data_IF_328631607908
#
_entry.id   IF_328631607908
#
_cell.length_a   1.000
_cell.length_b   1.000
_cell.length_c   1.000
_cell.angle_alpha   90.00
_cell.angle_beta   90.00
_cell.angle_gamma   90.00
#
_symmetry.space_group_name_H-M   'P 1'
#
loop_
_entity.id
_entity.type
_entity.pdbx_description
1 polymer ?
#
# COMPACT_ATOMS: atom_id res chain seq x y z
N UNK A 1 -5.40 5.91 -18.10
CA UNK A 1 -5.28 5.10 -16.97
C UNK A 1 -5.25 3.51 -17.49
N UNK A 2 -4.70 2.62 -17.12
CA UNK A 2 -5.16 1.48 -16.99
C UNK A 2 -5.40 0.79 -15.90
N UNK A 3 -6.16 0.23 -16.03
CA UNK A 3 -6.70 -1.04 -14.65
C UNK A 3 -6.43 -2.24 -15.31
N UNK A 4 -6.20 -2.89 -13.71
CA UNK A 4 -5.88 -4.82 -13.91
C UNK A 4 -7.23 -5.33 -12.83
N UNK A 5 -7.19 -6.49 -12.94
CA UNK A 5 -8.07 -7.15 -11.88
C UNK A 5 -7.45 -7.31 -11.02
N UNK A 6 -8.21 -7.44 -9.64
CA UNK A 6 -7.67 -7.80 -8.56
C UNK A 6 -7.65 -8.87 -8.26
N UNK A 7 -7.07 -9.70 -8.30
CA UNK A 7 -7.05 -11.29 -7.94
C UNK A 7 -8.40 -11.73 -9.03
N UNK A 8 -8.54 -13.06 -7.91
CA UNK A 8 -9.85 -13.77 -8.72
C UNK A 8 -11.69 -13.30 -8.17
N UNK A 9 -11.23 -11.81 -7.74
CA UNK A 9 -12.32 -11.01 -8.08
C UNK A 9 -13.23 -10.28 -9.50
N UNK A 10 -14.27 -9.56 -8.99
CA UNK A 10 -14.67 -8.87 -10.19
C UNK A 10 -14.33 -7.84 -10.00
N UNK A 11 -13.68 -6.95 -8.95
CA UNK A 11 -12.80 -5.81 -9.26
C UNK A 11 -11.91 -5.14 -10.31
N UNK A 12 -11.90 -4.27 -10.64
CA UNK A 12 -11.08 -3.49 -12.03
C UNK A 12 -10.46 -2.35 -10.65
N UNK A 13 -9.24 -2.43 -10.55
CA UNK A 13 -8.68 -1.44 -9.88
C UNK A 13 -7.63 -0.70 -11.12
N UNK A 14 -7.05 0.51 -10.77
CA UNK A 14 -6.36 1.51 -11.52
C UNK A 14 -4.98 1.01 -10.75
N UNK A 15 -3.68 1.09 -11.99
CA UNK A 15 -2.28 0.78 -11.90
C UNK A 15 -1.91 1.40 -11.02
N UNK A 16 -2.59 3.07 -10.97
CA UNK A 16 -2.24 3.98 -9.26
C UNK A 16 -3.16 4.29 -8.52
N UNK A 17 -2.85 3.85 -7.15
CA UNK A 17 -4.36 4.17 -6.53
C UNK A 17 -3.64 5.09 -5.27
N UNK A 18 -4.36 5.61 -4.84
CA UNK A 18 -4.38 7.00 -3.61
C UNK A 18 -4.50 6.02 -2.20
N UNK A 19 -3.37 6.14 -1.86
CA UNK A 19 -3.16 5.64 -0.44
C UNK A 19 -3.50 7.22 0.46
N UNK A 20 -3.86 6.53 2.04
CA UNK A 20 -4.46 8.17 3.20
C UNK A 20 -3.11 8.58 4.04
N UNK A 21 -2.30 7.13 4.15
CA UNK A 21 -1.64 6.69 5.34
C UNK A 21 -0.81 8.10 5.32
N UNK A 22 -0.38 8.75 6.77
CA UNK A 22 0.09 10.55 6.90
C UNK A 22 0.03 11.36 5.91
N UNK A 23 -1.09 11.23 5.00
CA UNK A 23 -1.13 12.34 4.06
C UNK A 23 -2.35 13.16 4.62
N UNK A 24 -3.60 12.16 5.25
CA UNK A 24 -5.10 12.43 5.17
C UNK A 24 -6.00 12.09 6.69
N UNK A 25 -4.67 11.97 7.61
CA UNK A 25 -4.48 11.86 8.89
C UNK A 25 -3.89 13.09 9.85
N UNK A 26 -3.92 13.88 9.72
CA UNK A 26 -3.87 15.09 10.07
C UNK A 26 -2.19 16.14 9.30
N UNK A 27 -1.71 15.28 8.75
CA UNK A 27 -0.26 16.07 7.97
C UNK A 27 -0.75 16.36 6.85
N UNK A 28 -1.86 16.61 6.01
CA UNK A 28 -2.35 17.76 4.82
C UNK A 28 -3.54 18.32 5.55
N UNK A 29 -3.75 19.73 5.63
CA UNK A 29 -5.04 20.09 5.44
C UNK A 29 -6.39 19.70 4.56
N UNK A 30 -7.14 20.01 4.98
CA UNK A 30 -8.91 19.46 4.46
C UNK A 30 -9.01 19.52 3.36
N UNK A 31 -8.71 20.53 3.18
CA UNK A 31 -8.88 21.46 1.35
C UNK A 31 -7.79 20.44 0.55
N UNK A 32 -6.63 20.49 1.03
CA UNK A 32 -5.69 19.86 0.05
C UNK A 32 -6.00 18.26 -0.33
N UNK A 33 -6.53 17.65 1.07
CA UNK A 33 -7.23 15.99 0.90
C UNK A 33 -8.30 16.08 0.08
N UNK A 34 -8.92 17.13 -0.21
CA UNK A 34 -9.98 16.58 -1.12
C UNK A 34 -9.81 17.43 -2.86
N UNK A 35 -8.57 18.29 -2.56
CA UNK A 35 -8.37 18.47 -4.42
C UNK A 35 -7.44 17.45 -4.80
N UNK A 36 -6.69 16.90 -3.29
CA UNK A 36 -5.73 15.42 -3.70
C UNK A 36 -6.58 14.43 -4.63
N UNK A 37 -7.66 14.52 -3.58
CA UNK A 37 -9.05 13.11 -4.16
C UNK A 37 -9.35 13.56 -5.12
N UNK A 38 -10.13 14.69 -5.30
CA UNK A 38 -10.36 15.05 -6.65
C UNK A 38 -9.81 15.06 -7.85
N UNK A 39 -8.70 15.56 -7.62
CA UNK A 39 -7.55 15.12 -8.66
C UNK A 39 -7.24 13.90 -9.03
N UNK A 40 -7.17 12.58 -8.26
CA UNK A 40 -7.20 11.51 -8.30
C UNK A 40 -8.57 10.69 -9.37
N UNK A 41 -9.57 11.29 -8.84
CA UNK A 41 -10.65 11.31 -10.20
C UNK A 41 -10.45 11.34 -11.26
N UNK A 42 -10.08 12.51 -11.21
CA UNK A 42 -9.58 13.66 -13.06
C UNK A 42 -8.52 12.80 -13.53
N UNK A 43 -7.88 12.06 -13.02
CA UNK A 43 -6.75 11.63 -13.19
C UNK A 43 -7.30 9.84 -13.56
N UNK A 44 -8.80 9.11 -13.64
CA UNK A 44 -8.93 8.10 -13.52
C UNK A 44 -8.38 7.21 -12.45
N UNK A 45 -7.96 7.49 -11.56
CA UNK A 45 -7.60 6.68 -10.49
C UNK A 45 -9.35 6.07 -9.49
N UNK A 46 -9.53 4.94 -9.91
CA UNK A 46 -10.13 4.55 -9.21
C UNK A 46 -10.27 3.72 -7.98
N UNK A 47 -9.09 3.71 -7.14
CA UNK A 47 -8.68 2.76 -5.91
C UNK A 47 -8.56 3.73 -4.98
N UNK A 48 -9.16 3.75 -4.25
CA UNK A 48 -8.49 4.40 -2.76
C UNK A 48 -8.07 3.56 -1.15
N UNK A 49 -7.09 3.70 -0.85
CA UNK A 49 -6.86 2.81 0.38
C UNK A 49 -6.46 3.33 1.54
N UNK A 50 -7.31 2.81 2.82
CA UNK A 50 -7.09 3.36 4.30
C UNK A 50 -6.31 2.26 5.33
N UNK A 51 -6.79 2.41 6.03
CA UNK A 51 -6.72 1.87 7.35
C UNK A 51 -7.66 2.40 8.69
N UNK A 52 -8.02 1.41 8.94
CA UNK A 52 -8.86 1.94 10.59
C UNK A 52 -7.88 2.76 11.87
N UNK A 53 -6.13 2.41 11.63
CA UNK A 53 -5.18 3.12 12.42
C UNK A 53 -4.78 4.25 12.34
N UNK A 54 -5.18 4.84 10.60
CA UNK A 54 -4.33 6.21 10.12
C UNK A 54 -5.06 7.26 10.89
N UNK A 55 -4.74 8.13 11.47
CA UNK A 55 -5.19 8.91 12.33
C UNK A 55 -6.11 8.75 13.29
N UNK A 56 -5.78 7.24 14.04
CA UNK A 56 -6.98 6.57 14.75
C UNK A 56 -8.56 6.56 14.17
N UNK A 57 -8.76 6.86 12.70
CA UNK A 57 -10.19 6.77 12.14
C UNK A 57 -10.13 8.24 11.62
N UNK A 58 -8.96 9.16 11.52
CA UNK A 58 -9.27 10.45 11.12
C UNK A 58 -9.24 10.49 9.23
N UNK A 59 -8.42 9.51 8.72
CA UNK A 59 -8.37 9.65 7.40
C UNK A 59 -9.31 8.61 6.65
N UNK A 60 -10.45 7.77 7.61
CA UNK A 60 -11.57 7.14 7.26
C UNK A 60 -12.39 8.54 7.13
N UNK A 61 -11.87 8.95 8.24
CA UNK A 61 -13.34 10.07 8.52
C UNK A 61 -13.31 11.32 7.27
N UNK A 62 -12.33 11.55 7.15
CA UNK A 62 -12.33 12.85 6.24
C UNK A 62 -12.29 12.27 4.29
N UNK A 63 -12.18 10.94 4.49
CA UNK A 63 -12.53 10.60 3.48
C UNK A 63 -14.06 9.77 2.75
N UNK A 64 -14.55 9.65 4.53
CA UNK A 64 -15.83 9.55 3.99
C UNK A 64 -16.92 10.80 4.03
N UNK A 65 -16.01 11.77 4.26
CA UNK A 65 -16.97 12.82 3.87
C UNK A 65 -16.85 13.27 2.70
N UNK A 66 -15.72 13.34 2.07
CA UNK A 66 -15.34 13.83 0.21
C UNK A 66 -15.67 12.48 -0.57
N UNK A 67 -15.98 11.14 -0.72
CA UNK A 67 -15.89 10.22 -1.34
C UNK A 67 -17.90 10.13 -1.41
N UNK A 68 -18.55 10.28 -0.15
CA UNK A 68 -19.75 10.45 -0.14
C UNK A 68 -20.54 11.36 -1.23
N UNK A 69 -19.96 12.31 -1.98
CA UNK A 69 -20.53 12.53 -2.75
C UNK A 69 -19.92 12.31 -4.43
N UNK A 70 -19.51 10.95 -4.37
CA UNK A 70 -19.17 10.10 -5.65
C UNK A 70 -19.91 9.40 -5.99
N UNK A 71 -20.83 8.53 -6.79
CA UNK A 71 -21.07 7.38 -6.78
C UNK A 71 -20.68 6.52 -5.95
N UNK A 72 -21.08 5.56 -5.47
CA UNK A 72 -20.70 4.76 -4.73
C UNK A 72 -19.83 3.68 -5.50
N UNK A 73 -20.17 2.99 -6.85
CA UNK A 73 -19.84 1.96 -7.65
C UNK A 73 -18.92 3.05 -8.88
N UNK A 74 -18.15 3.59 -8.59
CA UNK A 74 -17.45 4.79 -9.42
C UNK A 74 -15.79 4.28 -8.75
N UNK A 75 -15.81 3.49 -7.86
CA UNK A 75 -14.42 3.62 -6.91
C UNK A 75 -14.51 2.47 -5.92
N UNK A 76 -13.30 2.17 -6.22
CA UNK A 76 -12.50 0.93 -5.14
C UNK A 76 -12.27 1.39 -3.66
N UNK A 77 -12.91 0.44 -2.94
CA UNK A 77 -12.75 1.35 -1.41
C UNK A 77 -11.46 -0.11 -0.31
N UNK A 78 -10.98 0.14 -0.43
CA UNK A 78 -10.28 -0.63 0.77
C UNK A 78 -9.87 0.00 2.25
N UNK A 79 -10.21 -0.66 3.15
CA UNK A 79 -9.51 -0.46 4.21
C UNK A 79 -9.03 -1.38 5.23
N UNK A 80 -8.36 -1.23 6.50
CA UNK A 80 -7.67 -2.28 7.34
C UNK A 80 -7.91 -2.35 8.66
N UNK A 81 -7.56 -3.54 8.97
CA UNK A 81 -8.08 -3.74 10.48
C UNK A 81 -7.24 -4.31 11.15
N UNK A 82 -6.34 -4.10 12.73
CA UNK A 82 -5.17 -4.46 13.62
C UNK A 82 -4.82 -4.03 14.37
N UNK A 83 -4.16 -2.14 13.97
CA UNK A 83 -3.37 -1.45 14.84
C UNK A 83 -4.11 -0.97 16.13
N UNK A 84 -3.55 -0.45 16.92
CA UNK A 84 -4.27 0.29 18.36
C UNK A 84 -5.11 1.43 17.90
N UNK A 85 -6.14 1.50 17.83
CA UNK A 85 -7.60 2.63 17.53
C UNK A 85 -7.69 3.45 19.21
N UNK A 86 -7.19 3.12 20.58
CA UNK A 86 -7.09 4.15 21.26
C UNK A 86 -6.07 3.22 22.24
N UNK A 87 -5.60 3.59 23.53
CA UNK A 87 -4.70 3.91 24.45
C UNK A 87 -4.88 2.61 25.36
N UNK A 88 -6.31 1.85 24.91
CA UNK A 88 -6.69 0.17 25.81
C UNK A 88 -5.30 -0.46 25.00
N UNK A 89 -5.14 -1.26 25.52
CA UNK A 89 -4.26 -2.48 25.04
C UNK A 89 -4.99 -3.22 24.12
N UNK A 90 -6.35 -3.48 24.31
CA UNK A 90 -7.13 -4.58 24.06
C UNK A 90 -7.87 -3.75 22.53
N UNK A 91 -7.85 -3.07 22.41
CA UNK A 91 -8.21 -1.96 20.94
C UNK A 91 -7.12 -2.56 20.13
N UNK A 92 -7.64 -3.51 19.49
CA UNK A 92 -6.40 -3.67 18.60
C UNK A 92 -6.47 -4.94 17.98
N UNK A 93 -5.86 -5.38 17.63
CA UNK A 93 -5.76 -6.79 16.48
C UNK A 93 -6.97 -7.79 15.69
N UNK A 94 -6.67 -8.94 15.76
CA UNK A 94 -7.61 -9.82 14.74
C UNK A 94 -8.42 -10.67 15.22
N UNK A 95 -8.82 -10.52 16.70
CA UNK A 95 -9.93 -11.27 17.42
C UNK A 95 -10.97 -11.31 16.90
N UNK A 96 -12.10 -12.13 16.78
CA UNK A 96 -13.23 -11.94 16.54
C UNK A 96 -14.02 -10.87 16.95
N UNK A 97 -14.40 -10.20 18.05
CA UNK A 97 -14.59 -8.87 18.53
C UNK A 97 -13.68 -7.81 17.84
N UNK A 98 -12.61 -8.09 17.66
CA UNK A 98 -12.06 -6.81 17.27
C UNK A 98 -12.52 -6.58 15.70
N UNK A 99 -12.21 -7.39 15.28
CA UNK A 99 -13.07 -7.42 13.54
C UNK A 99 -14.41 -6.99 13.03
N UNK A 100 -15.42 -7.30 13.94
CA UNK A 100 -16.75 -6.71 13.73
C UNK A 100 -16.71 -5.64 14.55
N UNK A 101 -15.99 -4.98 15.63
CA UNK A 101 -15.99 -4.13 15.87
C UNK A 101 -15.41 -3.19 15.23
N UNK A 102 -14.10 -2.90 14.72
CA UNK A 102 -13.53 -2.33 13.65
C UNK A 102 -14.53 -1.88 12.34
N UNK A 103 -14.59 -2.95 11.98
CA UNK A 103 -15.79 -2.29 10.17
C UNK A 103 -17.02 -1.74 11.03
N UNK A 104 -17.46 -2.07 11.48
CA UNK A 104 -18.69 -1.33 11.94
C UNK A 104 -18.43 0.03 12.07
N UNK A 105 -17.66 0.43 13.48
CA UNK A 105 -16.58 1.73 13.23
C UNK A 105 -16.07 2.43 11.79
N UNK A 106 -15.40 1.88 10.96
CA UNK A 106 -14.92 2.01 9.62
C UNK A 106 -15.69 2.38 8.76
N UNK A 107 -17.50 1.35 8.75
CA UNK A 107 -18.45 2.08 7.85
C UNK A 107 -19.05 3.15 7.94
N UNK A 108 -19.09 3.40 9.57
CA UNK A 108 -19.79 5.06 10.53
C UNK A 108 -18.72 6.12 9.77
N UNK A 109 -17.19 5.93 9.92
CA UNK A 109 -16.47 7.22 9.68
C UNK A 109 -16.05 7.13 7.93
N UNK A 110 -16.52 6.39 7.22
CA UNK A 110 -16.66 6.26 5.73
C UNK A 110 -17.59 6.69 5.27
N UNK A 111 -19.14 6.81 5.90
CA UNK A 111 -20.13 6.88 5.95
C UNK A 111 -20.95 6.15 4.62
N UNK A 112 -20.64 4.84 4.61
CA UNK A 112 -21.03 3.59 3.48
C UNK A 112 -21.45 2.65 3.94
N UNK A 113 -22.30 1.28 3.76
CA UNK A 113 -23.07 0.52 4.42
C UNK A 113 -21.36 -0.64 3.72
N UNK A 114 -21.00 -0.58 2.79
CA UNK A 114 -19.93 -1.49 2.75
C UNK A 114 -18.59 -0.76 2.00
N UNK A 115 -17.10 -2.25 2.47
CA UNK A 115 -15.96 -1.15 1.46
C UNK A 115 -16.13 -3.01 0.44
N UNK A 116 -15.17 -2.44 -0.65
CA UNK A 116 -15.01 -3.19 -1.36
C UNK A 116 -13.79 -4.01 -1.16
N UNK A 117 -12.99 -3.80 -0.63
CA UNK A 117 -11.96 -4.51 0.30
C UNK A 117 -11.56 -4.56 1.81
N UNK A 118 -11.54 -5.91 2.37
CA UNK A 118 -10.82 -5.37 3.83
C UNK A 118 -10.22 -5.83 4.41
N UNK A 119 -8.86 -5.74 4.65
CA UNK A 119 -7.99 -6.43 4.65
C UNK A 119 -7.64 -6.92 6.69
N UNK A 120 -6.28 -7.63 6.60
CA UNK A 120 -5.75 -8.00 7.64
C UNK A 120 -4.75 -6.90 7.78
N UNK A 121 -3.79 -5.92 7.97
CA UNK A 121 -3.50 -4.80 8.29
C UNK A 121 -1.80 -5.85 8.65
N UNK A 122 -1.79 -6.49 9.65
CA UNK A 122 -0.84 -7.47 9.88
C UNK A 122 -1.30 -8.84 10.55
N UNK A 123 -0.84 -10.00 10.10
CA UNK A 123 -0.74 -10.86 11.03
C UNK A 123 -1.05 -10.58 12.44
N UNK A 124 -1.83 -11.28 13.19
CA UNK A 124 -1.76 -11.51 14.78
C UNK A 124 -1.51 -12.55 15.23
N UNK A 125 -0.55 -13.31 16.01
CA UNK A 125 0.12 -14.06 16.37
C UNK A 125 -0.18 -14.54 17.90
N UNK A 126 -0.95 -13.68 18.37
CA UNK A 126 -1.90 -13.64 19.70
C UNK A 126 -3.36 -13.95 19.44
N UNK A 127 -3.67 -14.70 17.99
CA UNK A 127 -4.98 -15.00 18.13
C UNK A 127 -4.88 -15.58 16.72
N UNK A 128 -5.56 -16.99 17.05
CA UNK A 128 -5.92 -18.70 15.93
C UNK A 128 -6.01 -17.67 15.43
N UNK A 129 -5.28 -18.42 14.18
CA UNK A 129 -5.96 -18.19 12.58
C UNK A 129 -7.07 -18.23 12.22
N UNK A 130 -7.34 -19.37 12.51
CA UNK A 130 -8.86 -19.89 12.50
C UNK A 130 -9.76 -18.82 12.78
N UNK A 131 -10.14 -18.39 14.08
CA UNK A 131 -10.72 -17.49 14.76
C UNK A 131 -10.68 -16.22 13.80
N UNK A 132 -9.91 -15.80 13.24
CA UNK A 132 -9.44 -14.36 12.23
C UNK A 132 -10.11 -14.97 11.27
N UNK A 133 -10.31 -16.13 10.62
CA UNK A 133 -11.05 -16.43 9.18
C UNK A 133 -11.84 -16.44 9.23
N UNK A 134 -12.44 -17.14 10.23
CA UNK A 134 -13.68 -17.15 10.35
C UNK A 134 -14.78 -15.34 10.51
N UNK A 135 -14.07 -14.75 11.36
CA UNK A 135 -14.31 -13.58 11.54
C UNK A 135 -14.51 -12.75 10.26
N UNK A 136 -13.70 -12.76 9.35
CA UNK A 136 -13.84 -12.15 8.34
C UNK A 136 -14.75 -12.40 7.07
N UNK A 137 -14.78 -13.99 6.99
CA UNK A 137 -15.96 -14.73 6.25
C UNK A 137 -17.02 -13.90 6.73
N UNK A 138 -17.66 -13.87 8.03
CA UNK A 138 -18.45 -13.20 8.83
C UNK A 138 -18.84 -12.12 7.77
N UNK A 139 -17.78 -11.17 7.87
CA UNK A 139 -18.20 -9.71 7.56
C UNK A 139 -18.36 -9.55 6.42
N UNK A 140 -18.11 -10.68 5.44
CA UNK A 140 -18.64 -10.57 4.06
C UNK A 140 -20.04 -11.04 3.98
N UNK A 141 -20.18 -11.94 4.79
CA UNK A 141 -21.83 -12.89 5.02
C UNK A 141 -22.88 -11.70 5.65
N UNK A 142 -22.67 -10.65 5.80
CA UNK A 142 -23.07 -9.59 6.43
C UNK A 142 -23.02 -8.26 5.24
N UNK A 143 -22.26 -8.57 4.39
CA UNK A 143 -21.98 -8.03 3.34
C UNK A 143 -21.59 -6.53 3.46
N UNK A 144 -20.87 -6.45 4.53
CA UNK A 144 -19.94 -5.08 5.30
C UNK A 144 -19.10 -4.98 4.29
N UNK A 145 -18.21 -6.04 3.48
CA UNK A 145 -16.90 -6.32 2.80
C UNK A 145 -17.72 -7.18 1.62
N UNK A 146 -17.05 -6.67 0.39
CA UNK A 146 -17.17 -7.41 -0.58
C UNK A 146 -16.05 -8.70 -0.93
N UNK A 147 -14.61 -8.67 -0.68
CA UNK A 147 -13.27 -9.18 -0.63
C UNK A 147 -13.12 -9.02 0.79
N UNK A 148 -11.71 -9.74 0.80
CA UNK A 148 -10.65 -9.63 2.03
C UNK A 148 -9.64 -9.99 1.58
N UNK A 149 -8.31 -9.61 2.46
CA UNK A 149 -7.17 -9.01 1.44
C UNK A 149 -6.26 -9.09 3.06
N UNK A 150 -4.77 -9.20 3.01
CA UNK A 150 -4.14 -9.07 3.78
C UNK A 150 -2.85 -8.10 3.58
N UNK A 151 -2.17 -7.90 4.69
CA UNK A 151 -0.61 -7.48 4.33
C UNK A 151 0.07 -7.55 5.63
N UNK A 152 1.71 -7.80 4.52
CA UNK A 152 2.78 -7.94 5.22
C UNK A 152 2.54 -9.54 6.54
N UNK A 153 2.04 -10.31 5.40
CA UNK A 153 1.81 -12.17 6.12
C UNK A 153 2.93 -12.65 5.48
N UNK A 154 3.89 -13.50 6.20
CA UNK A 154 5.08 -15.00 5.71
C UNK A 154 4.18 -15.30 4.49
N UNK A 155 5.19 -15.94 3.62
CA UNK A 155 4.38 -17.01 2.93
C UNK A 155 4.15 -18.62 3.89
N UNK A 156 4.38 -18.98 4.84
CA UNK A 156 3.87 -20.03 5.66
C UNK A 156 2.21 -19.69 6.45
N UNK A 157 2.12 -17.82 6.22
CA UNK A 157 0.52 -17.81 7.05
C UNK A 157 -0.30 -17.52 5.98
N UNK A 158 0.29 -17.38 4.83
CA UNK A 158 -0.71 -17.39 3.95
C UNK A 158 -1.09 -18.24 3.62
N UNK A 159 -0.22 -19.23 3.19
CA UNK A 159 -0.53 -20.60 3.19
C UNK A 159 -1.25 -21.72 4.16
N UNK A 160 -1.02 -21.54 5.45
CA UNK A 160 -2.04 -21.89 6.65
C UNK A 160 -3.19 -21.79 6.04
N UNK A 161 -3.43 -20.00 5.95
CA UNK A 161 -4.92 -19.06 5.68
C UNK A 161 -5.96 -20.30 4.51
N UNK A 162 -4.71 -20.67 3.41
CA UNK A 162 -5.42 -20.87 2.36
C UNK A 162 -5.77 -22.49 2.65
N UNK A 163 -4.86 -23.31 3.24
CA UNK A 163 -4.96 -24.48 3.92
C UNK A 163 -6.61 -25.00 4.69
N UNK A 164 -6.85 -23.71 5.17
CA UNK A 164 -7.82 -23.60 6.17
C UNK A 164 -9.22 -23.27 5.20
N UNK A 165 -9.11 -22.11 4.38
CA UNK A 165 -10.39 -21.95 3.91
C UNK A 165 -10.23 -21.44 2.33
N UNK A 166 -9.21 -22.27 1.27
CA UNK A 166 -9.06 -22.23 0.32
C UNK A 166 -8.45 -21.35 -0.62
N UNK A 167 -8.10 -21.14 -1.59
CA UNK A 167 -7.35 -19.91 -2.29
C UNK A 167 -8.50 -18.95 -2.61
N UNK A 168 -9.55 -19.24 -2.18
CA UNK A 168 -10.91 -17.76 -2.79
C UNK A 168 -11.18 -17.08 -1.70
N UNK A 169 -10.35 -17.10 -0.07
CA UNK A 169 -10.64 -16.42 0.72
C UNK A 169 -10.03 -15.28 0.74
N UNK A 170 -9.10 -14.49 0.15
CA UNK A 170 -8.25 -13.62 -0.18
C UNK A 170 -8.28 -13.09 -1.63
N UNK A 171 -8.14 -12.23 -1.97
CA UNK A 171 -7.82 -11.45 -3.59
C UNK A 171 -6.92 -11.15 -3.74
N UNK A 172 -6.34 -9.99 -2.22
CA UNK A 172 -5.14 -9.49 -2.48
C UNK A 172 -4.12 -9.73 -0.97
N UNK A 173 -3.02 -9.21 -1.52
CA UNK A 173 -1.77 -9.07 -0.65
C UNK A 173 -1.15 -7.48 -0.98
N UNK A 174 -0.88 -6.95 0.52
CA UNK A 174 -0.55 -5.87 -0.18
C UNK A 174 1.07 -5.36 1.23
N UNK A 175 1.97 -6.17 -0.12
CA UNK A 175 3.43 -5.98 0.71
C UNK A 175 4.23 -4.45 0.22
N UNK A 176 5.52 -4.58 1.27
CA UNK A 176 6.20 -3.50 0.92
C UNK A 176 6.91 -3.35 -0.54
N UNK A 177 6.77 -2.42 -1.68
CA UNK A 177 7.64 -2.90 -3.12
C UNK A 177 8.10 -2.03 -3.56
N UNK A 178 9.35 -1.87 -3.81
CA UNK A 178 9.83 -0.61 -4.91
C UNK A 178 11.43 -1.25 -5.10
N UNK A 179 11.99 -0.20 -6.29
CA UNK A 179 13.21 -0.42 -6.45
C UNK A 179 14.14 -0.78 -5.79
N UNK A 180 14.12 -0.19 -3.91
CA UNK A 180 14.78 -0.23 -3.26
C UNK A 180 14.55 -1.75 -1.96
N UNK A 181 13.29 -2.02 -2.72
CA UNK A 181 12.92 -3.53 -1.37
C UNK A 181 12.02 -4.18 -2.38
N UNK A 182 12.89 -5.45 -2.76
CA UNK A 182 12.57 -6.39 -3.85
C UNK A 182 12.32 -7.99 -3.11
N UNK A 183 12.24 -7.65 -1.72
CA UNK A 183 11.85 -8.82 -0.74
C UNK A 183 10.73 -9.71 -1.18
N UNK A 184 9.26 -9.30 -2.22
CA UNK A 184 8.30 -9.96 -2.31
C UNK A 184 8.80 -10.57 -3.85
N UNK A 185 9.86 -10.42 -4.78
CA UNK A 185 9.98 -10.99 -5.30
C UNK A 185 10.92 -12.95 -5.13
N UNK A 186 11.28 -12.36 -4.29
CA UNK A 186 11.54 -13.86 -3.65
C UNK A 186 10.91 -14.96 -3.09
N UNK A 187 9.52 -14.97 -3.71
CA UNK A 187 8.92 -16.22 -3.37
C UNK A 187 7.40 -15.67 -2.74
N UNK A 188 6.95 -14.28 -2.36
CA UNK A 188 5.62 -13.93 -2.26
C UNK A 188 4.83 -13.72 -3.58
N UNK A 189 5.31 -13.41 -4.49
CA UNK A 189 4.81 -13.18 -5.97
C UNK A 189 4.30 -14.27 -6.57
N UNK A 190 5.39 -15.39 -6.47
CA UNK A 190 4.81 -16.64 -7.02
C UNK A 190 3.97 -17.62 -6.18
N UNK A 191 3.57 -17.42 -4.89
CA UNK A 191 2.79 -18.01 -3.91
C UNK A 191 1.48 -17.46 -4.24
N UNK A 192 1.48 -15.79 -4.21
CA UNK A 192 0.37 -15.32 -4.41
C UNK A 192 -0.36 -15.55 -6.40
N UNK A 193 0.45 -15.38 -7.27
CA UNK A 193 0.14 -15.60 -8.67
C UNK A 193 -0.61 -17.03 -8.10
N UNK A 194 0.25 -17.91 -8.09
CA UNK A 194 -0.18 -19.64 -8.41
C UNK A 194 -1.39 -19.79 -7.51
N UNK A 195 -2.25 -18.60 -6.86
CA UNK A 195 -3.58 -18.81 -5.63
C UNK A 195 -4.73 -17.70 -6.30
N UNK A 196 -4.29 -16.95 -7.84
CA UNK A 196 -4.83 -16.17 -8.29
C UNK A 196 -5.43 -14.91 -7.16
N UNK A 197 -4.26 -15.02 -6.36
CA UNK A 197 -4.16 -13.23 -5.44
C UNK A 197 -3.44 -12.10 -5.84
N UNK A 198 -3.96 -10.88 -6.41
CA UNK A 198 -3.16 -9.61 -6.65
C UNK A 198 -2.20 -9.31 -6.15
N UNK A 199 -1.40 -8.45 -6.28
CA UNK A 199 -0.38 -7.44 -4.70
C UNK A 199 -0.96 -6.33 -5.80
N UNK A 200 -1.11 -5.64 -4.33
CA UNK A 200 -1.14 -4.00 -4.38
C UNK A 200 -0.53 -3.16 -3.51
N UNK A 201 0.73 -3.07 -4.10
CA UNK A 201 1.79 -2.43 -3.15
C UNK A 201 2.05 -1.04 -2.58
N UNK A 202 2.40 -1.22 -1.48
CA UNK A 202 2.89 0.20 -0.71
C UNK A 202 4.38 0.72 -0.23
N UNK A 203 3.78 1.57 -0.70
CA UNK A 203 5.77 2.38 -0.67
C UNK A 203 6.12 2.39 -1.73
N UNK A 204 5.81 2.31 -2.83
CA UNK A 204 6.63 2.22 -4.26
C UNK A 204 7.63 2.94 -4.45
N UNK A 205 7.22 4.36 -4.15
CA UNK A 205 8.73 5.13 -4.06
C UNK A 205 9.47 5.44 -2.87
N UNK A 206 9.70 4.38 -2.28
CA UNK A 206 10.13 4.09 -1.30
C UNK A 206 10.59 5.36 -0.42
N UNK A 207 8.84 5.73 0.85
CA UNK A 207 8.78 6.96 1.24
C UNK A 207 9.65 8.23 0.85
N UNK A 208 9.32 8.20 -0.30
CA UNK A 208 9.93 9.16 -1.32
C UNK A 208 11.40 9.32 -1.63
N UNK A 209 12.20 8.40 -1.71
CA UNK A 209 13.79 8.38 -2.04
C UNK A 209 13.98 8.43 -3.55
N UNK A 210 13.13 7.24 -3.90
CA UNK A 210 12.97 7.33 -5.60
C UNK A 210 12.71 8.38 -6.12
N UNK A 211 12.31 9.63 -5.53
CA UNK A 211 12.09 10.66 -6.10
C UNK A 211 13.24 11.46 -6.77
N UNK A 212 14.28 11.09 -6.24
CA UNK A 212 15.73 11.77 -6.42
C UNK A 212 16.26 13.03 -5.53
N UNK A 213 14.89 13.63 -4.78
CA UNK A 213 15.54 14.67 -3.77
C UNK A 213 16.19 14.59 -2.41
N UNK A 214 16.89 13.20 -2.17
CA UNK A 214 17.69 13.47 -1.04
C UNK A 214 18.53 12.63 -1.94
N UNK A 215 19.95 13.46 -1.18
CA UNK A 215 21.36 13.49 -1.98
C UNK A 215 22.38 12.98 -0.99
N UNK A 216 22.95 12.21 -1.11
CA UNK A 216 24.48 11.51 -0.54
C UNK A 216 24.90 12.57 0.25
N UNK A 217 24.96 12.63 1.70
CA UNK A 217 26.27 14.02 2.25
C UNK A 217 25.59 15.52 2.17
N UNK A 218 24.29 15.32 1.82
CA UNK A 218 23.64 16.58 2.16
C UNK A 218 21.94 16.67 3.26
N UNK A 219 21.99 17.78 3.86
CA UNK A 219 20.90 17.77 4.95
C UNK A 219 19.62 17.34 4.36
N UNK A 220 19.26 16.36 4.81
CA UNK A 220 17.63 16.61 4.70
C UNK A 220 16.83 17.82 4.40
N UNK A 221 16.12 17.71 3.10
CA UNK A 221 15.59 19.12 2.43
C UNK A 221 14.24 19.09 3.26
N UNK A 222 14.27 20.67 3.96
CA UNK A 222 12.96 21.09 4.47
C UNK A 222 11.74 20.89 3.69
N UNK A 223 10.56 20.53 4.92
CA UNK A 223 9.36 20.57 4.43
C UNK A 223 8.76 18.61 3.87
N UNK A 224 10.59 18.07 3.41
CA UNK A 224 10.23 16.70 3.36
C UNK A 224 10.19 15.93 4.28
N UNK A 225 9.34 15.17 3.65
CA UNK A 225 8.43 13.27 4.78
C UNK A 225 9.63 13.28 5.92
N UNK A 226 11.13 13.03 5.41
CA UNK A 226 12.26 12.87 6.72
C UNK A 226 12.93 13.73 7.48
N UNK A 227 11.99 14.99 7.08
CA UNK A 227 12.18 15.94 7.74
C UNK A 227 11.16 16.30 8.64
N UNK A 228 10.50 15.33 9.43
CA UNK A 228 9.68 15.02 10.05
C UNK A 228 10.08 14.22 11.28
N UNK A 229 9.65 14.66 12.34
CA UNK A 229 10.66 13.26 13.63
C UNK A 229 9.87 12.51 13.77
N UNK A 230 8.73 12.42 13.75
CA UNK A 230 7.72 11.17 13.03
C UNK A 230 8.19 9.94 12.59
N UNK A 231 8.62 10.46 11.46
CA UNK A 231 9.45 9.59 10.25
C UNK A 231 10.80 8.84 10.52
N UNK A 232 11.04 8.69 11.79
CA UNK A 232 12.70 8.43 11.71
C UNK A 232 12.57 7.12 11.73
N UNK A 233 11.57 6.01 12.34
CA UNK A 233 11.31 4.85 11.63
C UNK A 233 11.44 4.31 10.59
N UNK A 234 10.70 5.07 9.65
CA UNK A 234 10.42 5.04 8.34
C UNK A 234 12.29 5.37 7.51
N UNK A 235 12.52 6.32 8.09
CA UNK A 235 13.58 6.93 7.22
C UNK A 235 14.60 5.68 7.46
N UNK A 236 14.96 4.75 8.44
CA UNK A 236 15.96 3.77 8.53
C UNK A 236 16.05 2.90 7.85
N UNK A 237 14.83 2.86 7.28
CA UNK A 237 14.55 0.93 6.39
C UNK A 237 15.37 1.63 4.79
N UNK A 238 15.32 2.70 4.28
CA UNK A 238 15.16 3.15 3.23
C UNK A 238 16.36 4.64 2.56
N UNK A 239 16.80 5.33 3.91
CA UNK A 239 17.26 6.05 4.13
C UNK A 239 19.08 5.68 4.35
N UNK A 240 19.57 5.07 3.29
CA UNK A 240 21.24 4.85 3.68
C UNK A 240 21.79 5.41 2.56
N UNK A 241 23.01 5.94 2.93
CA UNK A 241 23.99 6.38 1.60
C UNK A 241 24.29 5.52 0.36
N UNK A 242 24.47 3.66 0.86
CA UNK A 242 24.41 3.22 -0.54
C UNK A 242 23.16 3.30 -1.56
N UNK A 243 21.82 3.59 -0.96
CA UNK A 243 20.15 3.70 -1.40
C UNK A 243 20.28 5.23 -2.03
N UNK A 244 20.74 6.12 -1.43
CA UNK A 244 20.99 7.63 -2.03
C UNK A 244 22.32 7.52 -3.08
N UNK A 245 23.03 6.92 -3.20
CA UNK A 245 24.07 7.09 -4.13
C UNK A 245 23.18 6.06 -5.30
N UNK A 246 22.90 5.02 -5.05
CA UNK A 246 22.67 3.92 -6.34
C UNK A 246 20.65 4.58 -6.87
N UNK A 247 20.06 5.58 -5.74
CA UNK A 247 18.90 6.24 -6.47
C UNK A 247 19.61 7.69 -7.39
N UNK A 248 20.85 8.35 -7.40
CA UNK A 248 21.54 9.19 -7.50
C UNK A 248 21.77 8.93 -8.93
N UNK A 249 22.42 7.33 -9.45
CA UNK A 249 22.56 7.01 -10.68
C UNK A 249 21.60 6.61 -11.69
N UNK A 250 20.39 6.72 -10.79
CA UNK A 250 18.91 5.85 -11.52
C UNK A 250 18.40 7.83 -12.53
N UNK A 251 19.18 8.32 -11.93
CA UNK A 251 18.57 9.99 -12.11
C UNK A 251 18.55 10.26 -14.13
N UNK A 252 20.11 9.98 -14.16
CA UNK A 252 20.20 10.34 -15.89
C UNK A 252 19.45 9.03 -16.79
N UNK A 253 19.58 8.25 -15.78
CA UNK A 253 19.13 7.07 -17.15
C UNK A 253 17.35 7.66 -17.00
N UNK A 254 16.31 7.94 -15.89
CA UNK A 254 15.12 8.50 -16.06
C UNK A 254 15.01 9.74 -16.96
N UNK A 255 16.32 10.36 -17.09
CA UNK A 255 16.10 11.50 -18.03
C UNK A 255 16.57 11.31 -19.76
N UNK A 256 17.49 10.23 -19.93
CA UNK A 256 17.86 9.61 -20.86
C UNK A 256 16.68 8.84 -21.72
N UNK A 257 15.33 8.41 -21.16
CA UNK A 257 14.11 7.76 -21.38
C UNK A 257 13.51 8.86 -21.38
N UNK A 258 13.58 9.84 -21.44
CA UNK A 258 12.31 10.95 -21.11
C UNK A 258 11.34 11.11 -19.79
N UNK A 259 11.58 10.21 -19.38
CA UNK A 259 11.06 10.28 -18.17
C UNK A 259 11.44 11.26 -16.72
N UNK A 260 9.92 11.12 -15.61
CA UNK A 260 10.74 11.64 -14.92
C UNK A 260 11.40 10.40 -13.39
N UNK A 261 12.26 10.55 -12.68
CA UNK A 261 12.46 9.23 -11.83
C UNK A 261 11.13 8.63 -11.02
N UNK A 262 10.56 10.02 -10.50
CA UNK A 262 9.00 8.64 -9.77
C UNK A 262 8.18 8.05 -10.47
N UNK A 263 8.49 8.20 -12.21
CA UNK A 263 7.67 8.15 -13.21
C UNK A 263 8.41 6.66 -13.52
N UNK A 264 9.58 6.94 -13.37
CA UNK A 264 10.80 5.47 -13.93
C UNK A 264 9.74 4.58 -12.67
N UNK A 265 9.96 4.93 -11.76
CA UNK A 265 10.36 3.95 -10.13
C UNK A 265 8.58 3.10 -9.89
N UNK A 266 7.32 4.21 -10.17
CA UNK A 266 6.12 3.42 -10.33
C UNK A 266 6.14 2.75 -12.03
N UNK A 267 6.59 2.83 -12.78
CA UNK A 267 6.78 1.90 -14.02
C UNK A 267 7.17 0.59 -13.77
N UNK A 268 8.47 0.71 -13.29
CA UNK A 268 9.03 -0.19 -13.18
C UNK A 268 8.71 -1.40 -11.71
N UNK A 269 7.72 -0.73 -10.91
CA UNK A 269 7.03 -1.49 -10.02
C UNK A 269 5.53 -2.00 -11.02
N UNK A 270 5.24 -1.18 -11.25
CA UNK A 270 4.25 -2.04 -12.36
C UNK A 270 4.55 -2.82 -13.44
N UNK A 271 5.48 -2.99 -13.81
CA UNK A 271 6.30 -3.92 -14.97
C UNK A 271 5.89 -5.48 -14.37
N UNK A 272 5.61 -5.41 -13.12
CA UNK A 272 5.16 -6.89 -12.57
C UNK A 272 3.83 -7.19 -12.85
N UNK A 273 3.29 -8.25 -13.71
CA UNK A 273 1.71 -8.86 -13.94
C UNK A 273 1.10 -8.93 -12.92
N UNK A 274 1.94 -9.63 -11.49
CA UNK A 274 1.31 -10.10 -10.27
C UNK A 274 0.58 -8.70 -8.97
N UNK A 275 1.54 -7.35 -10.06
CA UNK A 275 1.08 -6.24 -8.92
C UNK A 275 0.20 -5.52 -9.65
N UNK A 276 -1.07 -5.37 -9.13
CA UNK A 276 -2.39 -4.94 -9.81
C UNK A 276 -2.57 -3.74 -9.56
N UNK A 277 -1.89 -3.06 -8.34
CA UNK A 277 -1.70 -1.41 -8.24
C UNK A 277 -0.91 -0.92 -7.01
N UNK A 278 0.04 0.45 -7.57
CA UNK A 278 1.00 0.82 -6.61
C UNK A 278 0.07 2.07 -5.87
N UNK A 279 -0.09 1.78 -4.38
CA UNK A 279 -0.44 3.05 -3.59
C UNK A 279 0.51 3.79 -3.79
N UNK A 280 0.14 4.79 -3.87
CA UNK A 280 0.70 6.32 -3.70
C UNK A 280 0.10 7.20 -2.87
N UNK A 281 1.00 8.08 -2.03
CA UNK A 281 0.50 9.01 -1.14
C UNK A 281 0.87 10.90 -2.32
N UNK A 282 0.01 11.62 -2.02
CA UNK A 282 0.11 13.01 -2.60
C UNK A 282 -0.66 13.99 -1.04
N UNK A 283 0.43 15.08 -1.43
CA UNK A 283 -0.14 16.42 -0.70
C UNK A 283 -0.72 17.63 -1.20
N UNK A 284 -0.47 17.46 -2.70
CA UNK A 284 -1.06 18.52 -3.68
C UNK A 284 -1.28 17.75 -5.01
N UNK A 285 -1.96 18.29 -5.65
CA UNK A 285 -3.15 17.71 -6.98
C UNK A 285 -1.83 16.86 -7.86
N UNK A 286 -0.98 18.52 -8.08
CA UNK A 286 0.09 17.64 -9.07
C UNK A 286 1.02 16.71 -8.79
N UNK A 287 1.11 16.35 -7.47
CA UNK A 287 1.46 14.42 -7.32
C UNK A 287 1.13 13.14 -7.71
N UNK A 288 -0.52 13.74 -7.71
CA UNK A 288 -1.67 12.98 -8.15
C UNK A 288 -1.32 12.50 -9.51
N UNK A 289 -1.52 13.88 -10.39
CA UNK A 289 -0.95 13.63 -11.89
C UNK A 289 0.38 12.84 -12.35
N UNK A 290 1.09 13.47 -11.25
CA UNK A 290 2.51 13.01 -11.81
C UNK A 290 2.59 11.23 -11.55
N UNK A 291 2.27 11.28 -10.27
CA UNK A 291 2.11 9.33 -10.17
C UNK A 291 1.19 8.78 -11.27
N UNK A 292 0.36 9.36 -11.24
CA UNK A 292 -0.81 8.73 -12.55
C UNK A 292 -0.35 8.50 -13.75
N UNK A 293 1.01 9.15 -14.30
CA UNK A 293 1.55 9.69 -15.52
C UNK A 293 2.53 7.94 -16.04
N UNK A 294 2.83 7.34 -15.07
CA UNK A 294 3.78 5.85 -14.69
C UNK A 294 2.78 5.10 -15.47
N UNK A 295 1.31 5.14 -15.00
CA UNK A 295 0.24 4.50 -15.63
C UNK A 295 0.27 4.20 -17.27
N UNK A 296 0.65 2.99 -17.70
CA UNK A 296 0.62 2.25 -19.20
C UNK A 296 2.18 3.19 -19.57
N UNK A 297 3.32 3.04 -19.05
CA UNK A 297 4.01 3.37 -19.48
C UNK A 297 4.81 1.70 -19.46
N UNK A 298 5.73 1.39 -20.70
CA UNK A 298 6.26 0.18 -20.88
C UNK A 298 7.67 0.67 -20.67
N UNK A 299 8.41 -0.23 -20.18
CA UNK A 299 9.60 0.07 -19.62
C UNK A 299 10.89 -0.98 -20.85
N UNK A 300 11.46 -0.59 -21.69
CA UNK A 300 12.02 -1.98 -22.17
C UNK A 300 13.17 -2.33 -21.63
N UNK A 301 13.53 -3.66 -22.06
CA UNK A 301 14.34 -4.69 -21.23
C UNK A 301 16.26 -4.01 -21.45
N UNK A 302 16.66 -3.03 -22.40
CA UNK A 302 17.71 -2.55 -22.29
C UNK A 302 17.47 -1.12 -20.63
N UNK A 303 16.55 -0.22 -20.92
CA UNK A 303 16.00 0.35 -19.60
C UNK A 303 16.51 -0.65 -18.39
N UNK A 304 15.44 -1.56 -18.53
CA UNK A 304 15.25 -2.58 -17.24
C UNK A 304 17.23 -2.88 -16.82
N UNK A 305 17.72 -3.23 -17.71
CA UNK A 305 18.96 -3.44 -17.37
C UNK A 305 20.16 -2.49 -17.23
N UNK A 306 19.41 -1.03 -17.60
CA UNK A 306 20.41 -0.40 -16.84
C UNK A 306 19.88 0.27 -15.64
N UNK A 307 18.71 0.64 -15.22
CA UNK A 307 18.18 0.23 -14.10
C UNK A 307 19.39 -0.58 -12.96
N UNK A 308 18.83 -1.92 -13.65
CA UNK A 308 19.54 -3.07 -12.40
C UNK A 308 21.24 -2.81 -11.97
N UNK A 309 21.55 -2.00 -13.34
CA UNK A 309 23.27 -1.95 -13.13
C UNK A 309 23.49 -0.44 -12.56
N UNK A 310 22.13 0.04 -12.31
CA UNK A 310 22.62 1.41 -11.62
C UNK A 310 22.43 1.36 -9.59
N UNK A 311 21.50 0.67 -9.60
CA UNK A 311 20.96 -0.07 -8.30
C UNK A 311 22.47 -0.80 -7.57
N UNK A 312 22.41 -1.96 -8.29
CA UNK A 312 23.81 -2.86 -8.08
C UNK A 312 23.20 -3.46 -6.84
N UNK A 313 24.25 -3.28 -5.72
CA UNK A 313 23.60 -4.51 -4.65
C UNK A 313 22.96 -3.65 -3.12
N UNK A 314 21.97 -2.43 -4.27
CA UNK A 314 21.47 -1.45 -2.87
C UNK A 314 20.09 -2.08 -2.79
N UNK A 315 19.18 -2.88 -3.69
CA UNK A 315 18.17 -3.64 -3.55
C UNK A 315 18.22 -4.58 -2.24
N UNK A 316 17.25 -4.62 -1.16
CA UNK A 316 17.13 -5.97 -0.08
C UNK A 316 15.81 -6.80 -1.21
N UNK A 317 17.04 -7.81 -1.06
CA UNK A 317 16.61 -9.07 -1.69
C UNK A 317 15.62 -10.09 -1.66
N UNK A 318 16.09 -10.21 -0.06
CA UNK A 318 16.16 -11.64 0.91
C UNK A 318 14.39 -10.99 1.28
N UNK A 319 14.03 -12.52 1.62
CA UNK A 319 12.69 -12.82 1.72
C UNK A 319 12.72 -11.96 3.31
N UNK A 320 11.52 -11.24 3.37
CA UNK A 320 11.85 -10.35 4.80
C UNK A 320 10.32 -9.33 4.88
N UNK A 321 9.49 -9.26 5.79
CA UNK A 321 8.30 -8.44 5.98
C UNK A 321 9.29 -6.96 6.53
N UNK A 322 8.37 -6.22 6.12
CA UNK A 322 8.82 -4.68 6.27
C UNK A 322 8.68 -4.34 8.29
N UNK A 323 9.92 -3.83 8.58
CA UNK A 323 9.96 -3.97 9.88
C UNK A 323 9.21 -4.03 10.99
N UNK A 324 7.78 -2.79 11.05
CA UNK A 324 6.60 -2.93 11.67
C UNK A 324 5.90 -4.00 11.75
N UNK A 325 5.83 -4.90 10.25
CA UNK A 325 5.46 -6.18 10.65
C UNK A 325 6.40 -7.17 11.48
N UNK A 326 7.53 -7.17 11.16
CA UNK A 326 8.32 -7.60 12.23
C UNK A 326 8.09 -7.92 13.82
N UNK A 327 7.50 -6.84 14.32
CA UNK A 327 7.41 -6.45 15.74
C UNK A 327 6.35 -7.02 16.25
N UNK A 328 5.33 -7.65 15.60
CA UNK A 328 4.48 -8.23 16.04
C UNK A 328 4.74 -9.95 16.02
N UNK A 329 6.12 -10.02 15.32
CA UNK A 329 6.47 -11.72 15.19
C UNK A 329 7.11 -11.95 16.82
N UNK A 330 7.88 -10.53 17.59
CA UNK A 330 8.71 -10.69 18.45
C UNK A 330 8.34 -10.34 20.12
N UNK A 331 7.33 -10.38 19.95
CA UNK A 331 6.52 -10.60 21.51
C UNK A 331 5.88 -11.82 21.90
N UNK A 332 7.06 -12.52 22.47
CA UNK A 332 6.70 -13.02 23.64
C UNK A 332 7.36 -13.36 24.91
#
# INVERSE_FOLDING_TARGET
MRYRKLGNSDLEVSEISLGSWLTYSGGVEADATRACTEAAFDAGINFFDTANVYGRGAAEAAWGEILSSHPRDSYVLATKVWGPMSDDPADRGLSAEQIAKQIDASLTRLRTDHVDLYQAHRFDPAVPIEETIEAFQKVVEQGKARYLGFSEWTNEQIQAAIDLAGPELFVSSQPQYSMLWQAPEAGLFDLTEAHGISNIVWSPLAQGVLTGKYRPGQPVPEGSRFANDAMAGARDLVYSEANLEAVQRLVPIAEEAGLSLPTLALAWVLRRSEVASAITGASRPEQVHANAAASGVDLSPDLLAAVDRALGDAPLTEPTLAPNAQAGVKRR
#
